data_IF_311064760071
#
_entry.id   IF_311064760071
#
_cell.length_a   1.000
_cell.length_b   1.000
_cell.length_c   1.000
_cell.angle_alpha   90.00
_cell.angle_beta   90.00
_cell.angle_gamma   90.00
#
_symmetry.space_group_name_H-M   'P 1'
#
loop_
_entity.id
_entity.type
_entity.pdbx_description
1 polymer ?
#
# COMPACT_ATOMS: atom_id res chain seq x y z
N UNK A 1 9.87 9.88 2.80
CA UNK A 1 9.64 9.99 1.18
C UNK A 1 10.10 9.02 0.92
N UNK A 2 9.61 7.80 0.76
CA UNK A 2 9.26 6.53 -0.44
C UNK A 2 9.16 7.89 -1.55
N UNK A 3 10.31 7.69 -2.35
CA UNK A 3 9.90 7.90 -3.87
C UNK A 3 9.95 6.42 -4.81
N UNK A 4 8.83 6.81 -5.37
CA UNK A 4 8.28 5.39 -6.27
C UNK A 4 8.99 5.94 -7.79
N UNK A 5 10.29 5.21 -8.13
CA UNK A 5 10.37 5.90 -9.51
C UNK A 5 9.79 4.76 -10.58
N UNK A 6 8.96 5.75 -11.19
CA UNK A 6 8.26 4.89 -12.39
C UNK A 6 9.11 4.83 -13.61
N UNK A 7 10.31 3.98 -14.02
CA UNK A 7 10.93 3.48 -14.89
C UNK A 7 10.34 3.82 -16.43
N UNK A 8 9.60 3.61 -16.56
CA UNK A 8 9.15 3.89 -17.95
C UNK A 8 8.50 4.79 -18.18
N UNK A 9 7.99 5.73 -17.50
CA UNK A 9 7.36 6.89 -17.47
C UNK A 9 8.78 8.17 -17.05
N UNK A 10 9.84 7.56 -16.34
CA UNK A 10 11.17 8.35 -16.07
C UNK A 10 10.14 9.59 -15.02
N UNK A 11 9.50 9.06 -14.08
CA UNK A 11 8.75 10.19 -13.21
C UNK A 11 9.34 9.30 -11.69
N UNK A 12 9.37 9.85 -11.29
CA UNK A 12 9.24 10.14 -9.66
C UNK A 12 8.07 10.70 -9.10
N UNK A 13 7.86 9.49 -7.81
CA UNK A 13 6.49 10.25 -7.12
C UNK A 13 7.08 9.94 -5.81
N UNK A 14 6.53 10.99 -5.24
CA UNK A 14 6.53 11.22 -3.57
C UNK A 14 5.62 10.56 -2.69
N UNK A 15 5.53 9.44 -2.00
CA UNK A 15 4.65 8.79 -1.51
C UNK A 15 4.66 8.55 0.17
N UNK A 16 3.94 8.27 1.09
CA UNK A 16 4.34 7.92 2.17
C UNK A 16 4.43 6.48 2.98
N UNK A 17 5.56 6.31 3.60
CA UNK A 17 5.41 4.81 3.92
C UNK A 17 3.79 4.47 4.06
N UNK A 18 3.49 2.77 3.74
CA UNK A 18 2.71 2.48 3.87
C UNK A 18 1.24 3.03 2.89
N UNK A 19 1.59 3.59 1.89
CA UNK A 19 0.94 3.71 0.78
C UNK A 19 0.73 2.50 -0.29
N UNK A 20 -0.32 2.21 -0.75
CA UNK A 20 -0.34 1.12 -1.49
C UNK A 20 0.13 1.65 -3.09
N UNK A 21 0.65 0.90 -4.08
CA UNK A 21 1.77 1.84 -5.02
C UNK A 21 0.60 1.72 -6.19
N UNK A 22 -1.01 1.14 -6.19
CA UNK A 22 -1.91 1.15 -7.26
C UNK A 22 -2.39 2.38 -7.14
N UNK A 23 -2.61 3.07 -5.95
CA UNK A 23 -3.51 4.40 -5.51
C UNK A 23 -2.32 5.55 -5.63
N UNK A 24 -1.25 5.15 -5.37
CA UNK A 24 -0.24 6.30 -5.98
C UNK A 24 0.26 6.26 -7.35
N UNK A 25 0.33 5.40 -8.19
CA UNK A 25 0.27 4.92 -9.52
C UNK A 25 -0.91 6.35 -10.17
N UNK A 26 -1.82 5.63 -10.09
CA UNK A 26 -3.38 6.47 -10.05
C UNK A 26 -3.81 7.71 -10.19
N UNK A 27 -3.57 8.00 -8.98
CA UNK A 27 -3.57 9.47 -8.71
C UNK A 27 -3.01 10.49 -9.20
N UNK A 28 -1.14 9.83 -9.15
CA UNK A 28 -0.16 10.90 -10.66
C UNK A 28 -0.46 10.40 -11.92
N UNK A 29 -1.46 9.63 -12.55
CA UNK A 29 -2.50 9.47 -13.74
C UNK A 29 -0.74 8.76 -14.57
N UNK A 30 0.02 7.77 -14.06
CA UNK A 30 0.56 6.55 -14.02
C UNK A 30 0.12 5.08 -14.79
N UNK A 31 0.20 5.19 -15.48
CA UNK A 31 -1.13 4.08 -16.39
C UNK A 31 0.29 2.64 -16.23
N UNK A 32 -0.40 1.88 -15.31
CA UNK A 32 -0.15 0.48 -14.82
C UNK A 32 -0.47 -0.92 -15.95
N UNK A 33 -1.98 -0.22 -16.86
CA UNK A 33 -2.71 -1.02 -17.55
C UNK A 33 -2.61 -1.07 -18.62
N UNK A 34 -2.59 -2.36 -19.93
CA UNK A 34 -2.61 -2.40 -21.17
C UNK A 34 -4.28 -2.19 -21.21
N UNK A 35 -4.66 -2.08 -22.87
CA UNK A 35 -5.76 -1.63 -23.18
C UNK A 35 -7.22 -2.45 -22.66
N UNK A 36 -6.76 -3.95 -22.70
CA UNK A 36 -7.19 -5.03 -22.23
C UNK A 36 -7.87 -4.48 -20.31
N UNK A 37 -6.76 -4.18 -19.58
CA UNK A 37 -6.61 -4.26 -18.52
C UNK A 37 -7.39 -2.63 -18.04
N UNK A 38 -7.29 -1.60 -18.09
CA UNK A 38 -8.16 -0.44 -18.45
C UNK A 38 -9.58 -1.26 -18.37
N UNK A 39 -10.21 -1.97 -19.16
CA UNK A 39 -11.43 -2.52 -19.47
C UNK A 39 -11.93 -3.04 -18.08
N UNK A 40 -10.85 -4.61 -17.75
CA UNK A 40 -11.22 -5.14 -16.83
C UNK A 40 -10.61 -5.60 -15.98
N UNK A 41 -9.66 -4.57 -15.31
CA UNK A 41 -9.25 -4.85 -13.77
C UNK A 41 -10.16 -4.89 -12.46
N UNK A 42 -9.56 -5.37 -11.74
CA UNK A 42 -10.42 -5.80 -10.98
C UNK A 42 -10.55 -4.50 -9.77
N UNK A 43 -10.14 -3.33 -10.06
CA UNK A 43 -10.65 -2.54 -8.99
C UNK A 43 -9.58 -2.46 -7.94
N UNK A 44 -8.69 -2.89 -8.04
CA UNK A 44 -7.68 -3.22 -6.96
C UNK A 44 -7.77 -4.62 -5.56
N UNK A 45 -8.83 -5.42 -5.88
CA UNK A 45 -9.15 -6.42 -4.94
C UNK A 45 -8.43 -7.73 -5.36
N UNK A 46 -7.02 -7.64 -5.97
CA UNK A 46 -6.28 -9.02 -5.70
C UNK A 46 -7.03 -10.11 -6.93
N UNK A 47 -8.04 -10.02 -7.46
CA UNK A 47 -8.42 -10.87 -8.18
C UNK A 47 -8.21 -11.04 -9.78
N UNK A 48 -7.59 -10.09 -10.30
CA UNK A 48 -7.19 -10.02 -11.75
C UNK A 48 -5.50 -10.19 -11.23
N UNK A 49 -4.64 -10.18 -12.54
CA UNK A 49 -3.42 -10.12 -12.62
C UNK A 49 -2.77 -8.70 -13.58
N UNK A 50 -3.45 -7.89 -14.03
CA UNK A 50 -3.45 -6.60 -14.61
C UNK A 50 -2.68 -5.54 -14.20
N UNK A 51 -2.31 -5.61 -12.73
CA UNK A 51 -1.38 -4.66 -11.96
C UNK A 51 -0.56 -4.72 -11.82
N UNK A 52 -0.37 -5.97 -12.73
CA UNK A 52 1.86 -6.01 -12.40
C UNK A 52 2.76 -5.16 -12.90
N UNK A 53 3.88 -5.02 -11.59
CA UNK A 53 4.38 -4.20 -11.97
C UNK A 53 6.06 -5.05 -11.72
N UNK A 54 6.93 -4.59 -12.16
CA UNK A 54 8.57 -5.15 -11.63
C UNK A 54 9.47 -4.55 -11.09
N UNK A 55 9.34 -4.87 -9.70
CA UNK A 55 10.45 -4.27 -8.54
C UNK A 55 11.67 -4.53 -9.51
N UNK A 56 12.76 -3.47 -10.24
CA UNK A 56 13.80 -3.29 -10.40
C UNK A 56 15.09 -2.81 -9.80
N UNK A 57 14.63 -2.94 -8.19
CA UNK A 57 15.94 -2.34 -7.27
C UNK A 57 16.09 -3.53 -6.69
N UNK A 58 17.27 -4.64 -7.11
CA UNK A 58 17.84 -5.26 -6.38
C UNK A 58 18.13 -5.38 -4.92
N UNK A 59 18.74 -4.79 -4.49
CA UNK A 59 19.21 -4.12 -3.69
C UNK A 59 18.24 -3.83 -2.37
N UNK A 60 17.14 -4.11 -2.84
CA UNK A 60 16.12 -3.13 -2.30
C UNK A 60 14.70 -3.97 -2.27
N UNK A 61 15.17 -5.11 -1.66
CA UNK A 61 14.22 -6.38 -1.26
C UNK A 61 12.88 -5.79 -0.22
N UNK A 62 13.28 -4.89 0.24
CA UNK A 62 12.05 -5.13 1.72
C UNK A 62 11.33 -3.70 1.41
N UNK A 63 11.90 -3.04 0.45
CA UNK A 63 11.62 -1.50 -0.25
C UNK A 63 9.39 -1.61 -0.22
N UNK A 64 9.03 -3.12 -0.62
CA UNK A 64 7.58 -3.28 -0.63
C UNK A 64 7.45 -4.03 0.73
N UNK A 65 6.01 -4.16 1.08
CA UNK A 65 5.42 -5.49 2.31
C UNK A 65 5.81 -6.26 1.28
N UNK A 66 5.92 -7.27 1.92
CA UNK A 66 5.75 -8.80 2.21
C UNK A 66 4.40 -9.37 1.03
N UNK A 67 4.94 -10.43 0.01
CA UNK A 67 4.42 -10.98 -0.49
C UNK A 67 2.76 -11.02 0.30
N UNK A 68 1.58 -11.19 -0.39
CA UNK A 68 -0.05 -11.63 0.30
C UNK A 68 0.18 -13.03 -0.42
N UNK A 69 0.05 -13.98 0.24
CA UNK A 69 -0.95 -15.25 -0.52
C UNK A 69 -1.81 -15.27 -1.69
N UNK A 70 -2.38 -14.17 -1.55
CA UNK A 70 -3.29 -14.01 -3.19
C UNK A 70 -1.80 -13.63 -4.41
N UNK A 71 -0.79 -12.69 -4.06
CA UNK A 71 0.29 -11.95 -4.81
C UNK A 71 0.61 -13.44 -5.35
N UNK A 72 0.87 -14.32 -4.13
CA UNK A 72 1.78 -15.64 -4.93
C UNK A 72 1.66 -16.60 -5.72
N UNK A 73 -0.11 -17.03 -5.30
CA UNK A 73 -0.91 -17.78 -5.99
C UNK A 73 -1.51 -17.01 -7.70
N UNK A 74 -1.43 -15.95 -7.72
CA UNK A 74 -1.72 -15.36 -8.85
C UNK A 74 -0.30 -15.36 -9.68
N UNK A 75 1.03 -14.79 -9.46
CA UNK A 75 1.94 -14.85 -9.99
C UNK A 75 2.77 -15.66 -9.77
N UNK A 76 2.42 -17.17 -9.53
CA UNK A 76 3.16 -18.26 -8.75
C UNK A 76 4.40 -18.75 -10.37
N UNK A 77 4.06 -18.08 -11.67
CA UNK A 77 4.70 -18.68 -12.88
C UNK A 77 5.07 -17.43 -13.59
N UNK A 78 5.15 -16.57 -12.92
CA UNK A 78 5.66 -15.26 -13.03
C UNK A 78 7.06 -15.28 -12.96
N UNK A 79 7.90 -14.23 -13.43
CA UNK A 79 9.43 -13.64 -12.58
C UNK A 79 9.03 -13.07 -11.16
N UNK A 80 10.65 -13.18 -10.25
CA UNK A 80 9.99 -13.24 -8.66
C UNK A 80 9.86 -11.90 -8.29
N UNK A 81 10.63 -10.36 -9.21
CA UNK A 81 10.86 -9.28 -9.33
C UNK A 81 9.14 -8.59 -9.57
N UNK A 82 8.30 -9.50 -10.13
CA UNK A 82 7.06 -9.05 -10.57
C UNK A 82 6.11 -9.01 -9.29
N UNK A 83 5.43 -7.64 -8.96
CA UNK A 83 4.48 -7.74 -7.98
C UNK A 83 2.93 -7.45 -8.64
N UNK A 84 2.11 -7.71 -7.62
CA UNK A 84 0.46 -7.00 -7.96
C UNK A 84 0.73 -5.37 -7.02
N UNK A 85 0.89 -4.73 -8.07
CA UNK A 85 1.08 -2.92 -7.48
C UNK A 85 -0.60 -2.69 -6.69
N UNK A 86 -1.81 -3.46 -6.61
CA UNK A 86 -2.55 -3.69 -5.91
C UNK A 86 -2.30 -4.00 -4.38
N UNK A 87 -1.40 -5.10 -4.23
CA UNK A 87 -1.28 -5.85 -2.90
C UNK A 87 -0.06 -5.73 -1.89
N UNK A 88 1.05 -4.56 -3.04
CA UNK A 88 1.96 -3.93 -2.51
C UNK A 88 1.65 -2.92 -1.84
N UNK A 89 2.51 -2.40 -0.45
CA UNK A 89 2.38 -1.15 0.22
C UNK A 89 4.05 -1.03 0.08
N UNK A 90 4.12 0.58 0.33
CA UNK A 90 5.55 0.93 -0.12
C UNK A 90 6.29 1.57 1.08
N UNK A 91 7.04 0.50 1.66
CA UNK A 91 7.76 0.98 3.19
C UNK A 91 8.94 1.80 2.69
N UNK A 92 9.75 1.73 1.70
CA UNK A 92 10.76 2.69 1.27
C UNK A 92 10.83 2.69 -0.29
N UNK A 93 12.11 3.69 -0.60
CA UNK A 93 11.94 4.43 -1.83
C UNK A 93 12.19 3.06 -3.05
N UNK A 94 11.58 2.91 -3.85
CA UNK A 94 11.33 1.71 -5.03
C UNK A 94 11.55 2.09 -5.99
N UNK A 95 12.45 1.28 -6.91
CA UNK A 95 12.17 1.55 -9.00
C UNK A 95 11.48 0.36 -9.07
N UNK A 96 10.29 0.61 -9.95
CA UNK A 96 8.93 0.14 -10.10
C UNK A 96 9.21 0.10 -12.10
N UNK A 97 9.24 -0.76 -12.95
CA UNK A 97 8.90 -0.74 -14.54
C UNK A 97 7.26 -0.99 -14.57
N UNK A 98 6.85 0.10 -14.92
CA UNK A 98 5.09 -0.24 -15.35
C UNK A 98 5.01 -1.37 -16.43
N UNK A 99 4.20 -2.07 -16.86
CA UNK A 99 3.92 -2.99 -17.69
C UNK A 99 4.71 -3.78 -17.74
N UNK A 100 5.87 -4.59 -17.09
CA UNK A 100 6.82 -5.22 -17.50
C UNK A 100 6.55 -6.24 -19.12
N UNK A 101 5.21 -6.55 -19.04
CA UNK A 101 5.56 -7.39 -20.25
C UNK A 101 5.51 -6.46 -21.49
N UNK A 102 5.67 -5.45 -22.18
CA UNK A 102 6.03 -5.00 -22.71
C UNK A 102 7.07 -4.07 -23.12
N UNK A 103 7.87 -4.54 -24.38
CA UNK A 103 9.14 -3.77 -24.40
C UNK A 103 9.48 -2.21 -24.07
N UNK A 104 10.00 -2.26 -23.32
CA UNK A 104 10.70 -0.87 -23.04
C UNK A 104 12.10 -0.71 -24.16
N UNK A 105 11.50 0.83 -24.76
CA UNK A 105 12.72 1.17 -25.90
C UNK A 105 13.16 1.99 -24.95
N UNK A 106 14.88 1.21 -25.00
CA UNK A 106 16.41 1.78 -24.79
C UNK A 106 16.08 0.98 -23.47
N UNK A 107 15.55 -0.17 -22.90
CA UNK A 107 15.60 -0.74 -21.61
C UNK A 107 16.93 -0.26 -20.58
N UNK A 108 17.99 -0.89 -20.87
CA UNK A 108 19.18 -1.10 -20.03
C UNK A 108 19.87 0.78 -19.80
N UNK A 109 19.37 1.65 -21.23
CA UNK A 109 19.76 3.28 -21.02
C UNK A 109 18.76 3.49 -19.63
N UNK A 110 17.62 3.01 -19.97
CA UNK A 110 16.54 3.84 -18.68
C UNK A 110 16.84 3.22 -17.51
N UNK A 111 17.28 2.16 -17.05
CA UNK A 111 17.17 1.18 -15.82
C UNK A 111 18.77 1.38 -15.52
N UNK A 112 19.65 1.61 -16.44
CA UNK A 112 20.91 2.53 -16.05
C UNK A 112 21.47 3.64 -15.14
N UNK A 113 19.97 4.70 -15.76
CA UNK A 113 19.70 6.08 -15.90
C UNK A 113 18.91 6.07 -14.43
N UNK A 114 18.30 5.24 -14.38
CA UNK A 114 17.35 4.89 -12.77
C UNK A 114 17.89 4.65 -11.62
N UNK A 115 19.41 3.76 -12.10
CA UNK A 115 19.60 3.39 -10.73
C UNK A 115 20.77 4.49 -10.26
N UNK A 116 21.11 5.29 -11.31
CA UNK A 116 22.16 6.60 -10.59
C UNK A 116 21.70 8.25 -9.93
N UNK A 117 20.32 8.23 -10.47
CA UNK A 117 19.87 9.18 -9.68
C UNK A 117 19.75 8.79 -8.28
N UNK A 118 20.22 9.69 -7.24
CA UNK A 118 19.85 8.92 -5.34
C UNK A 118 18.32 9.11 -5.33
N UNK A 119 17.90 8.72 -4.45
CA UNK A 119 16.26 8.90 -4.26
C UNK A 119 16.18 9.38 -3.06
N UNK A 120 15.19 11.13 -3.42
CA UNK A 120 14.99 11.57 -1.83
C UNK A 120 15.02 10.72 -0.56
N UNK A 121 14.87 11.17 0.86
CA UNK A 121 15.43 10.59 1.72
C UNK A 121 13.42 10.71 2.33
N UNK A 122 12.64 11.86 1.96
CA UNK A 122 11.71 13.23 3.29
C UNK A 122 11.17 12.02 4.35
N UNK A 123 9.87 12.54 4.57
CA UNK A 123 9.27 12.51 6.03
C UNK A 123 8.85 10.37 5.89
N UNK A 124 9.17 10.09 7.47
CA UNK A 124 9.11 8.58 7.79
C UNK A 124 7.66 8.24 8.35
N UNK A 125 7.02 9.04 7.99
CA UNK A 125 5.40 9.06 8.78
C UNK A 125 4.26 9.69 8.09
N UNK A 126 2.76 9.50 8.17
CA UNK A 126 1.63 10.06 7.73
C UNK A 126 1.87 11.00 8.74
N UNK A 127 0.96 12.33 8.10
CA UNK A 127 0.28 12.86 9.42
C UNK A 127 -0.50 12.47 10.58
N UNK A 128 0.02 12.88 11.81
CA UNK A 128 -1.40 12.42 12.71
C UNK A 128 -2.96 13.17 12.35
N UNK A 129 -4.15 12.51 12.41
CA UNK A 129 -5.06 13.35 12.14
C UNK A 129 -4.58 14.32 13.32
N UNK A 130 -6.25 15.75 13.32
CA UNK A 130 -6.16 16.69 14.43
C UNK A 130 -6.76 15.86 15.27
N UNK A 131 -5.96 15.93 16.60
CA UNK A 131 -6.82 15.12 17.90
C UNK A 131 -8.25 16.54 17.86
N UNK A 132 -9.41 15.63 18.31
CA UNK A 132 -10.94 16.12 18.29
C UNK A 132 -10.77 16.02 19.76
N UNK A 133 -11.01 17.31 20.27
CA UNK A 133 -11.21 17.96 22.00
C UNK A 133 -12.19 16.78 22.57
N UNK A 134 -12.81 15.54 21.90
CA UNK A 134 -13.79 15.38 22.41
C UNK A 134 -13.37 13.66 23.36
N UNK A 135 -11.96 13.57 23.06
CA UNK A 135 -11.34 12.06 24.05
C UNK A 135 -10.99 12.81 25.14
N UNK A 136 -11.31 14.08 25.62
CA UNK A 136 -10.53 14.65 27.00
C UNK A 136 -11.36 14.26 27.96
N UNK A 137 -12.82 14.42 27.56
CA UNK A 137 -14.07 13.99 28.43
C UNK A 137 -14.24 12.99 29.22
N UNK A 138 -14.23 11.81 28.90
CA UNK A 138 -14.29 9.86 29.44
C UNK A 138 -12.85 9.69 30.55
N UNK A 139 -12.22 10.65 31.34
CA UNK A 139 -11.52 10.04 32.41
C UNK A 139 -12.07 10.35 33.84
N UNK A 140 -13.59 11.60 33.77
CA UNK A 140 -13.74 12.06 35.20
C UNK A 140 -15.12 11.36 35.43
N UNK A 141 -15.43 10.53 35.50
CA UNK A 141 -16.66 9.53 35.90
C UNK A 141 -16.44 8.25 36.65
N UNK A 142 -15.49 8.36 37.80
CA UNK A 142 -15.08 7.35 38.95
C UNK A 142 -15.06 8.04 40.33
N UNK A 143 -15.90 8.56 40.64
CA UNK A 143 -16.69 8.47 41.81
C UNK A 143 -17.30 8.53 42.57
N UNK A 144 -18.38 8.21 43.76
CA UNK A 144 -19.36 8.68 44.38
C UNK A 144 -20.90 8.25 43.92
N UNK A 145 -21.27 6.98 44.36
CA UNK A 145 -22.41 6.97 45.18
C UNK A 145 -23.25 6.35 45.70
N UNK A 146 -23.24 4.98 46.28
CA UNK A 146 -24.22 4.37 46.59
C UNK A 146 -24.93 4.52 47.72
N UNK A 147 -26.45 3.91 46.97
CA UNK A 147 -27.36 3.52 48.11
C UNK A 147 -28.22 2.39 48.30
N UNK A 148 -28.02 1.62 49.32
CA UNK A 148 -28.29 -0.32 49.14
C UNK A 148 -29.74 -0.08 50.13
N UNK A 149 -29.88 -1.55 49.55
CA UNK A 149 -31.14 -2.64 50.27
C UNK A 149 -32.64 -2.39 49.95
N UNK A 150 -32.97 -3.55 49.49
CA UNK A 150 -33.89 -3.97 50.27
C UNK A 150 -34.71 -5.45 49.62
N UNK A 151 -34.17 -6.73 50.44
CA UNK A 151 -35.10 -7.48 50.37
C UNK A 151 -35.76 -8.67 49.77
N UNK A 152 -36.41 -9.92 49.19
CA UNK A 152 -36.67 -10.78 49.28
C UNK A 152 -38.05 -10.92 47.58
N UNK A 153 -38.23 -11.97 47.37
CA UNK A 153 -38.13 -13.50 47.85
C UNK A 153 -38.16 -14.59 46.44
N UNK A 154 -37.73 -15.21 46.83
CA UNK A 154 -37.94 -16.96 45.81
C UNK A 154 -39.79 -16.84 45.19
N UNK A 155 -40.11 -17.23 44.26
CA UNK A 155 -41.41 -17.85 43.68
C UNK A 155 -41.37 -18.71 42.70
N UNK A 156 -41.73 -19.86 42.61
CA UNK A 156 -41.88 -21.81 41.80
C UNK A 156 -43.13 -20.91 40.53
N UNK A 157 -42.85 -22.14 39.95
CA UNK A 157 -44.64 -22.52 39.07
C UNK A 157 -44.58 -21.51 38.22
N UNK A 158 -45.08 -22.13 36.64
CA UNK A 158 -45.29 -23.87 36.15
C UNK A 158 -44.68 -23.43 34.85
#
# INVERSE_FOLDING_TARGET
MPVIRFVREGRDVECYPGENLREVARREGIELYGLKGQLGNCGGCGQCITCFVSVVDEDNTDALTARTAVEDNKLRRRPQEWRLACQALVEKSVMVLTRPQVRLANADSRLAAARQAPLPAGPTAWPAPPVSELDEEDQDVADGDAPGAKAATAGDEA
#
